data_IF_922497115543
#
_entry.id   IF_922497115543
#
_cell.length_a   1.000
_cell.length_b   1.000
_cell.length_c   1.000
_cell.angle_alpha   90.00
_cell.angle_beta   90.00
_cell.angle_gamma   90.00
#
_symmetry.space_group_name_H-M   'P 1'
#
loop_
_entity.id
_entity.type
_entity.pdbx_description
1 polymer ?
#
# COMPACT_ATOMS: atom_id res chain seq x y z
N UNK A 1 -52.30 32.20 33.32
CA UNK A 1 -50.60 32.39 32.24
C UNK A 1 -49.79 31.47 32.98
N UNK A 2 -49.46 30.75 32.54
CA UNK A 2 -48.45 29.63 32.62
C UNK A 2 -47.49 29.74 31.79
N UNK A 3 -46.65 29.90 31.88
CA UNK A 3 -45.11 29.91 31.13
C UNK A 3 -44.93 28.48 30.45
N UNK A 4 -44.97 27.98 29.67
CA UNK A 4 -44.40 26.76 28.91
C UNK A 4 -42.17 27.18 28.76
N UNK A 5 -42.08 26.64 29.82
CA UNK A 5 -40.22 26.57 29.47
C UNK A 5 -39.89 25.52 28.26
N UNK A 6 -39.76 25.49 27.49
CA UNK A 6 -38.84 24.91 26.47
C UNK A 6 -37.82 24.72 26.56
N UNK A 7 -37.66 23.24 27.05
CA UNK A 7 -36.58 22.45 27.46
C UNK A 7 -35.70 22.50 26.10
N UNK A 8 -34.48 23.37 26.41
CA UNK A 8 -33.25 23.07 25.04
C UNK A 8 -32.76 21.98 25.22
N UNK A 9 -33.10 20.91 24.42
CA UNK A 9 -32.07 19.63 24.27
C UNK A 9 -31.00 19.76 23.80
N UNK A 10 -29.89 19.60 25.17
CA UNK A 10 -28.87 19.61 25.03
C UNK A 10 -28.21 18.94 24.04
N UNK A 11 -27.53 19.54 22.75
CA UNK A 11 -27.29 18.61 21.99
C UNK A 11 -25.38 17.72 22.56
N UNK A 12 -25.79 16.54 22.62
CA UNK A 12 -24.65 15.59 23.15
C UNK A 12 -23.62 15.73 22.33
N UNK A 13 -22.46 16.17 22.99
CA UNK A 13 -20.96 16.66 21.73
C UNK A 13 -20.85 15.14 21.45
N UNK A 14 -20.30 14.72 20.38
CA UNK A 14 -20.45 13.75 19.52
C UNK A 14 -18.68 12.99 20.68
N UNK A 15 -18.91 11.92 21.46
CA UNK A 15 -17.91 11.44 22.54
C UNK A 15 -16.74 10.97 21.13
N UNK A 16 -15.68 12.01 21.94
CA UNK A 16 -14.05 11.94 21.34
C UNK A 16 -13.72 10.07 21.30
N UNK A 17 -13.55 9.96 19.93
CA UNK A 17 -12.93 8.24 20.01
C UNK A 17 -12.22 8.19 20.57
N UNK A 18 -12.52 7.12 21.66
CA UNK A 18 -11.32 6.41 22.89
C UNK A 18 -9.69 6.07 21.95
N UNK A 19 -9.40 6.52 22.40
CA UNK A 19 -7.74 6.17 21.72
C UNK A 19 -7.11 5.05 22.85
N UNK A 20 -6.18 3.89 22.09
CA UNK A 20 -5.14 3.27 23.22
C UNK A 20 -4.57 4.22 24.31
N UNK A 21 -4.88 3.58 25.30
CA UNK A 21 -3.75 4.06 26.40
C UNK A 21 -2.16 3.44 26.23
N UNK A 22 -2.34 2.00 25.81
CA UNK A 22 -1.15 1.37 25.51
C UNK A 22 0.10 2.22 24.37
N UNK A 23 0.87 2.62 25.04
CA UNK A 23 2.34 3.20 23.91
C UNK A 23 2.77 2.76 22.80
N UNK A 24 2.65 1.51 23.35
CA UNK A 24 3.28 0.32 22.04
C UNK A 24 2.15 -0.10 20.71
N UNK A 25 0.87 0.21 21.48
CA UNK A 25 -0.61 0.04 20.36
C UNK A 25 -0.14 0.94 19.15
N UNK A 26 -0.48 2.16 20.55
CA UNK A 26 -0.17 3.56 19.26
C UNK A 26 0.88 3.57 18.46
N UNK A 27 2.50 2.96 18.54
CA UNK A 27 3.16 3.60 17.65
C UNK A 27 3.07 2.08 16.54
N UNK A 28 2.61 0.85 16.93
CA UNK A 28 1.74 0.11 15.84
C UNK A 28 1.29 0.38 15.05
N UNK A 29 -0.37 1.03 15.49
CA UNK A 29 -0.69 1.88 14.59
C UNK A 29 -0.72 3.23 14.01
N UNK A 30 0.45 3.79 14.08
CA UNK A 30 1.24 4.65 14.06
C UNK A 30 1.96 4.15 12.88
N UNK A 31 2.56 3.01 12.80
CA UNK A 31 3.62 2.39 11.74
C UNK A 31 2.64 2.20 10.97
N UNK A 32 0.74 2.03 10.87
CA UNK A 32 0.11 1.55 9.90
C UNK A 32 0.45 0.10 9.59
N UNK A 33 0.39 -0.95 10.71
CA UNK A 33 0.82 -2.25 10.34
C UNK A 33 0.47 -3.10 9.64
N UNK A 34 -1.41 -2.92 9.67
CA UNK A 34 -1.87 -3.82 8.86
C UNK A 34 -1.81 -3.58 7.22
N UNK A 35 -1.06 -2.29 7.19
CA UNK A 35 -0.49 -2.57 5.59
C UNK A 35 0.55 -2.72 4.95
N UNK A 36 1.00 -3.09 5.87
CA UNK A 36 2.67 -4.17 5.61
C UNK A 36 2.91 -5.35 4.86
N UNK A 37 1.04 -5.88 4.63
CA UNK A 37 1.29 -6.77 3.33
C UNK A 37 1.74 -6.42 2.05
N UNK A 38 1.54 -5.31 1.45
CA UNK A 38 2.50 -4.39 0.74
C UNK A 38 3.87 -4.71 0.35
N UNK A 39 4.36 -4.61 1.39
CA UNK A 39 5.98 -5.23 1.67
C UNK A 39 5.93 -6.54 1.07
N UNK A 40 5.74 -6.97 2.42
CA UNK A 40 5.64 -8.78 2.79
C UNK A 40 5.75 -9.72 1.43
N UNK A 41 4.19 -9.37 0.98
CA UNK A 41 3.63 -9.68 -0.15
C UNK A 41 4.17 -10.24 -1.47
N UNK A 42 5.47 -9.04 -1.84
CA UNK A 42 5.96 -9.26 -3.12
C UNK A 42 7.75 -9.63 -2.88
N UNK A 43 7.52 -9.51 -1.23
CA UNK A 43 8.78 -10.96 -0.63
C UNK A 43 8.51 -11.93 -1.18
N UNK A 44 7.55 -12.52 -0.58
CA UNK A 44 6.78 -13.61 -0.79
C UNK A 44 6.76 -14.10 -2.21
N UNK A 45 6.42 -13.49 -3.32
CA UNK A 45 6.06 -13.16 -4.70
C UNK A 45 7.76 -13.77 -5.17
N UNK A 46 8.52 -13.07 -5.05
CA UNK A 46 9.99 -13.28 -4.96
C UNK A 46 10.72 -14.66 -5.17
N UNK A 47 10.66 -14.96 -3.63
CA UNK A 47 10.42 -16.26 -2.77
C UNK A 47 10.16 -17.55 -3.62
N UNK A 48 8.49 -17.42 -3.68
CA UNK A 48 8.01 -18.06 -4.72
C UNK A 48 8.23 -18.45 -6.24
N UNK A 49 8.82 -17.26 -6.79
CA UNK A 49 9.49 -17.16 -8.40
C UNK A 49 10.87 -17.81 -8.21
N UNK A 50 11.51 -17.41 -7.34
CA UNK A 50 13.15 -18.57 -7.22
C UNK A 50 12.61 -19.69 -7.21
N UNK A 51 12.18 -20.08 -5.90
CA UNK A 51 11.48 -21.57 -5.85
C UNK A 51 11.29 -22.46 -7.25
N UNK A 52 10.16 -21.51 -7.70
CA UNK A 52 9.84 -22.38 -9.16
C UNK A 52 10.97 -22.48 -10.18
N UNK A 53 11.36 -21.03 -10.54
CA UNK A 53 12.37 -21.03 -11.76
C UNK A 53 13.79 -21.77 -11.31
N UNK A 54 14.43 -21.98 -10.20
CA UNK A 54 15.57 -21.65 -9.87
C UNK A 54 15.60 -23.52 -8.67
N UNK A 55 14.70 -23.47 -8.28
CA UNK A 55 14.71 -24.86 -6.96
C UNK A 55 15.75 -24.64 -5.63
N UNK A 56 15.42 -23.13 -5.51
CA UNK A 56 16.31 -22.77 -4.12
C UNK A 56 15.25 -21.68 -3.36
N UNK A 57 15.36 -21.84 -1.92
CA UNK A 57 14.63 -21.04 -1.41
C UNK A 57 15.30 -20.95 0.46
N UNK A 58 15.45 -19.63 0.81
CA UNK A 58 16.36 -19.06 2.06
C UNK A 58 15.39 -18.75 3.18
N UNK A 59 15.06 -19.18 3.94
CA UNK A 59 14.15 -18.87 4.80
C UNK A 59 14.48 -17.69 5.71
N UNK A 60 16.37 -17.43 5.95
CA UNK A 60 16.63 -16.26 6.86
C UNK A 60 16.63 -15.55 6.08
N UNK A 61 16.99 -15.53 4.23
CA UNK A 61 16.82 -14.08 3.92
C UNK A 61 16.20 -13.80 3.30
N UNK A 62 14.74 -14.53 3.01
CA UNK A 62 13.54 -14.28 2.85
C UNK A 62 13.22 -13.84 4.69
N UNK A 63 13.20 -13.26 5.37
CA UNK A 63 12.82 -13.18 6.70
C UNK A 63 13.55 -11.43 7.06
N UNK A 64 15.25 -11.66 6.24
CA UNK A 64 15.63 -10.50 6.52
C UNK A 64 15.31 -9.34 5.71
N UNK A 65 15.00 -9.88 4.39
CA UNK A 65 14.47 -8.68 3.51
C UNK A 65 13.14 -8.05 3.47
N UNK A 66 12.33 -9.61 4.19
CA UNK A 66 11.36 -8.71 4.61
C UNK A 66 11.41 -7.82 5.99
N UNK A 67 12.03 -8.02 6.86
CA UNK A 67 12.44 -7.04 7.36
C UNK A 67 13.02 -5.45 7.24
N UNK A 68 13.37 -5.71 5.69
CA UNK A 68 14.49 -4.28 5.23
C UNK A 68 13.30 -3.87 4.74
N UNK A 69 12.51 -4.58 4.41
CA UNK A 69 11.23 -3.76 2.95
C UNK A 69 10.10 -3.31 3.85
N UNK A 70 9.69 -4.16 5.07
CA UNK A 70 9.03 -3.75 6.56
C UNK A 70 9.43 -2.22 6.79
N UNK A 71 11.14 -1.91 7.09
CA UNK A 71 11.33 -1.12 7.58
C UNK A 71 11.20 0.00 6.98
N UNK A 72 11.38 0.22 5.41
CA UNK A 72 11.43 1.03 4.63
C UNK A 72 10.11 1.71 4.16
N UNK A 73 8.83 0.80 4.16
CA UNK A 73 7.55 1.00 4.36
C UNK A 73 6.83 1.99 5.59
N UNK A 74 7.44 0.98 6.89
CA UNK A 74 7.23 1.95 8.13
C UNK A 74 7.56 3.32 8.20
N UNK A 75 9.04 3.61 7.59
CA UNK A 75 9.96 4.68 7.25
C UNK A 75 8.41 5.91 6.50
N UNK A 76 8.29 5.46 5.39
CA UNK A 76 7.42 5.68 4.53
C UNK A 76 5.77 6.21 4.80
N UNK A 77 5.43 5.66 5.80
CA UNK A 77 4.30 5.88 6.14
C UNK A 77 4.23 7.01 7.55
N UNK A 78 5.76 6.69 8.05
CA UNK A 78 5.08 7.57 8.95
C UNK A 78 5.62 9.27 8.47
N UNK A 79 6.59 9.10 7.53
CA UNK A 79 7.30 10.14 6.85
C UNK A 79 5.53 10.90 5.65
N UNK A 80 5.22 10.27 5.09
CA UNK A 80 4.01 10.83 5.10
C UNK A 80 2.87 11.44 6.22
N UNK A 81 2.57 10.84 7.29
CA UNK A 81 1.56 11.40 8.08
C UNK A 81 2.25 12.83 8.49
N UNK A 82 3.98 12.89 8.79
CA UNK A 82 4.36 13.79 8.87
C UNK A 82 4.24 14.91 8.04
N UNK A 83 4.35 14.93 6.77
CA UNK A 83 4.41 15.67 5.88
C UNK A 83 2.50 16.75 5.59
N UNK A 84 1.88 15.56 5.54
CA UNK A 84 0.12 15.52 5.59
C UNK A 84 -0.19 16.16 6.76
N UNK A 85 0.22 16.27 8.00
CA UNK A 85 -0.16 16.91 9.43
C UNK A 85 1.16 18.33 9.11
N UNK A 86 1.95 18.54 8.62
CA UNK A 86 2.84 19.89 8.26
C UNK A 86 1.59 20.61 7.32
N UNK A 87 1.33 19.83 5.90
CA UNK A 87 0.51 20.36 5.37
C UNK A 87 -0.68 21.06 5.50
N UNK A 88 -1.58 20.68 6.54
CA UNK A 88 -2.97 20.75 7.40
C UNK A 88 -4.00 19.25 6.47
N UNK A 89 -3.12 19.14 5.58
CA UNK A 89 -4.05 17.91 4.73
C UNK A 89 -4.94 16.63 5.97
N UNK A 90 -4.16 15.90 6.93
CA UNK A 90 -5.03 15.10 7.61
C UNK A 90 -5.77 15.91 8.53
N UNK A 91 -5.67 17.54 9.14
CA UNK A 91 -5.86 18.09 9.58
C UNK A 91 -7.40 18.76 9.07
N UNK A 92 -7.59 18.72 8.05
CA UNK A 92 -8.86 19.48 6.99
C UNK A 92 -9.47 18.20 6.91
N UNK A 93 -9.03 17.16 7.15
CA UNK A 93 -9.97 15.60 6.14
C UNK A 93 -11.25 15.25 7.12
N UNK A 94 -12.36 15.73 6.70
CA UNK A 94 -13.04 15.17 7.63
C UNK A 94 -14.24 13.88 7.59
N UNK A 95 -13.42 13.67 6.14
CA UNK A 95 -13.80 12.20 5.46
C UNK A 95 -13.22 10.86 6.08
N UNK A 96 -12.54 10.98 7.00
CA UNK A 96 -11.37 9.58 7.62
C UNK A 96 -12.27 8.48 7.91
N UNK A 97 -12.07 7.29 7.40
CA UNK A 97 -12.27 6.09 6.78
C UNK A 97 -11.15 5.02 8.28
N UNK A 98 -11.38 3.87 8.46
CA UNK A 98 -9.81 3.12 9.35
C UNK A 98 -9.03 2.79 7.57
N UNK A 99 -9.58 3.17 6.27
CA UNK A 99 -8.26 2.71 5.45
C UNK A 99 -7.88 3.63 4.87
N UNK A 100 -8.00 5.11 5.17
CA UNK A 100 -7.36 6.30 4.32
C UNK A 100 -7.39 7.41 5.59
N UNK A 101 -6.77 8.43 5.35
CA UNK A 101 -6.64 9.73 6.44
C UNK A 101 -5.76 9.67 7.30
N UNK A 102 -4.76 9.15 7.18
CA UNK A 102 -3.30 8.97 8.17
C UNK A 102 -3.80 8.34 9.13
N UNK A 103 -2.80 8.33 9.98
CA UNK A 103 -3.46 7.85 11.64
C UNK A 103 -3.29 9.29 12.65
N UNK A 104 -4.78 9.04 13.24
CA UNK A 104 -4.92 10.19 14.09
C UNK A 104 -3.94 10.79 15.07
N UNK A 105 -2.77 10.56 15.32
CA UNK A 105 -2.22 10.79 16.60
C UNK A 105 -1.37 11.70 16.64
N UNK A 106 -1.25 12.22 15.18
CA UNK A 106 -0.77 13.51 15.04
C UNK A 106 -1.52 14.48 15.40
N UNK A 107 -2.65 14.51 14.59
CA UNK A 107 -3.71 15.44 14.45
C UNK A 107 -4.68 15.39 16.33
N UNK A 108 -4.62 14.46 16.72
CA UNK A 108 -5.18 14.23 18.10
C UNK A 108 -4.00 15.10 19.31
N UNK A 109 -2.87 15.13 18.71
CA UNK A 109 -1.98 15.99 19.19
C UNK A 109 -1.32 14.84 20.60
N UNK A 110 -1.32 13.37 19.81
CA UNK A 110 -1.27 12.12 20.95
C UNK A 110 0.76 11.60 20.68
N UNK A 111 0.54 11.91 19.52
CA UNK A 111 2.15 11.54 19.25
C UNK A 111 2.28 13.41 18.70
N UNK A 112 4.04 13.59 19.09
CA UNK A 112 4.69 15.07 18.55
C UNK A 112 5.26 15.00 17.13
N UNK A 113 4.73 15.76 16.00
CA UNK A 113 5.76 15.70 14.84
C UNK A 113 7.29 15.28 14.62
N UNK A 114 7.69 15.80 15.60
CA UNK A 114 9.42 15.90 15.95
C UNK A 114 9.60 13.93 16.11
N UNK A 115 8.66 13.30 17.21
CA UNK A 115 8.79 12.25 17.41
C UNK A 115 8.41 11.33 16.11
N UNK A 116 7.67 11.32 15.10
CA UNK A 116 7.14 10.63 14.19
C UNK A 116 8.25 10.81 13.26
N UNK A 117 8.51 11.98 12.89
CA UNK A 117 9.80 12.48 12.26
C UNK A 117 11.12 11.65 12.48
N UNK A 118 11.45 11.54 13.70
CA UNK A 118 12.73 10.62 13.69
C UNK A 118 12.43 9.41 14.13
N UNK A 119 11.63 9.13 14.38
CA UNK A 119 10.85 7.06 14.01
C UNK A 119 11.10 7.08 13.00
N UNK A 120 10.87 8.04 11.58
CA UNK A 120 10.28 7.63 10.14
C UNK A 120 12.07 7.16 9.94
N UNK A 121 12.55 8.35 10.28
CA UNK A 121 14.24 8.42 10.00
C UNK A 121 14.92 6.82 10.49
N UNK A 122 14.51 6.67 11.95
CA UNK A 122 15.00 5.17 12.15
C UNK A 122 14.68 4.14 11.31
N UNK A 123 13.62 4.03 11.04
CA UNK A 123 12.88 2.68 10.29
C UNK A 123 13.82 3.04 9.02
N UNK A 124 13.72 4.28 7.96
CA UNK A 124 14.76 4.40 6.77
C UNK A 124 15.75 3.64 7.25
N UNK A 125 16.65 4.06 8.47
CA UNK A 125 18.03 4.11 8.72
C UNK A 125 18.69 2.26 8.87
N UNK A 126 17.31 1.63 9.59
CA UNK A 126 17.35 -0.42 9.54
C UNK A 126 17.66 -0.66 8.36
N UNK A 127 16.30 0.11 7.15
CA UNK A 127 15.77 -0.86 6.54
C UNK A 127 17.21 -0.43 5.05
N UNK A 128 17.56 1.09 5.34
CA UNK A 128 19.08 0.99 4.49
C UNK A 128 20.14 0.15 5.30
N UNK A 129 20.36 -0.19 6.52
CA UNK A 129 21.78 -1.09 7.07
C UNK A 129 21.26 -2.14 6.62
N UNK A 130 19.80 -2.80 6.46
CA UNK A 130 19.61 -4.23 5.99
C UNK A 130 19.77 -4.12 4.46
N UNK A 131 19.50 -3.05 4.09
CA UNK A 131 19.92 -3.28 2.13
C UNK A 131 21.32 -2.67 1.92
N UNK A 132 22.32 -2.25 2.61
CA UNK A 132 23.73 -2.11 2.63
C UNK A 132 23.73 -3.69 2.98
N UNK A 133 23.64 -4.19 4.04
CA UNK A 133 24.17 -5.41 4.35
C UNK A 133 24.26 -6.67 3.23
N UNK A 134 22.54 -6.61 2.50
CA UNK A 134 22.31 -7.34 1.34
C UNK A 134 23.48 -6.89 0.10
N UNK A 135 24.12 -6.09 -0.20
CA UNK A 135 24.65 -5.48 -1.27
C UNK A 135 25.66 -5.39 -0.88
N UNK A 136 26.59 -5.68 0.18
CA UNK A 136 27.59 -6.03 0.49
C UNK A 136 28.05 -7.71 0.50
N UNK A 137 27.13 -8.39 0.60
CA UNK A 137 27.36 -9.49 0.92
C UNK A 137 26.52 -10.62 -0.41
N UNK A 138 25.83 -10.07 -1.14
CA UNK A 138 24.91 -11.06 -2.19
C UNK A 138 25.46 -10.53 -3.59
N UNK A 139 24.41 -8.91 -3.94
CA UNK A 139 25.18 -8.04 -5.34
C UNK A 139 24.82 -6.59 -4.46
N UNK A 140 25.40 -6.03 -5.32
CA UNK A 140 26.14 -4.58 -5.12
C UNK A 140 24.43 -3.46 -5.78
N UNK A 141 23.88 -4.63 -6.73
CA UNK A 141 22.51 -3.94 -7.55
C UNK A 141 21.69 -4.11 -6.47
N UNK A 142 21.47 -4.15 -4.80
CA UNK A 142 20.70 -4.13 -4.11
C UNK A 142 20.86 -2.96 -3.93
N UNK A 143 21.58 -2.19 -3.46
CA UNK A 143 21.54 -0.73 -2.82
C UNK A 143 20.93 0.37 -3.73
N UNK A 144 21.22 0.13 -5.39
CA UNK A 144 21.06 1.32 -6.09
C UNK A 144 19.02 0.99 -5.67
N UNK A 145 18.40 -0.45 -6.01
CA UNK A 145 17.23 -0.31 -5.70
C UNK A 145 16.68 -0.61 -4.57
N UNK A 146 17.33 -0.13 -3.77
CA UNK A 146 17.03 -0.19 -2.14
C UNK A 146 17.11 1.57 -2.29
N UNK A 147 17.95 2.52 -2.73
CA UNK A 147 17.85 3.72 -2.42
C UNK A 147 16.91 4.52 -3.75
N UNK A 148 16.51 3.94 -4.74
CA UNK A 148 15.37 4.30 -5.01
C UNK A 148 14.21 3.93 -4.67
N UNK A 149 13.81 2.94 -3.98
CA UNK A 149 12.75 2.50 -3.18
C UNK A 149 12.34 3.14 -2.34
N UNK A 150 13.69 3.82 -1.10
CA UNK A 150 13.65 4.51 -0.15
C UNK A 150 13.30 6.37 -0.78
N UNK A 151 13.55 6.47 -1.97
CA UNK A 151 13.60 7.80 -2.58
C UNK A 151 12.03 7.95 -2.63
N UNK A 152 11.45 6.26 -3.57
CA UNK A 152 10.28 6.71 -3.95
C UNK A 152 8.95 7.40 -3.24
N UNK A 153 9.59 6.30 -1.64
CA UNK A 153 8.73 6.63 -0.14
C UNK A 153 8.96 7.62 0.32
N UNK A 154 10.04 8.59 0.27
CA UNK A 154 10.33 9.60 0.50
C UNK A 154 9.66 10.79 -0.04
N UNK A 155 9.94 10.56 -1.32
CA UNK A 155 9.28 11.84 -2.11
C UNK A 155 8.39 12.40 -2.82
N UNK A 156 7.32 10.58 -2.20
CA UNK A 156 5.82 10.58 -2.24
C UNK A 156 5.42 11.60 -2.03
N UNK A 157 5.50 12.41 -0.92
CA UNK A 157 4.86 13.61 0.07
C UNK A 157 6.00 13.90 0.17
N UNK A 158 6.86 14.75 -0.22
CA UNK A 158 8.38 15.44 -0.01
C UNK A 158 7.48 16.94 -0.58
N UNK A 159 8.07 18.24 0.15
CA UNK A 159 6.87 19.34 -0.29
C UNK A 159 7.14 19.49 -2.06
N UNK A 160 8.59 18.99 -2.03
CA UNK A 160 9.14 19.78 -3.14
C UNK A 160 8.66 18.77 -4.44
N UNK A 161 8.59 17.59 -4.15
CA UNK A 161 8.52 16.70 -5.50
C UNK A 161 7.07 16.33 -5.54
N UNK A 162 6.76 15.84 -4.24
CA UNK A 162 5.12 15.50 -3.91
C UNK A 162 4.57 14.50 -5.09
N UNK A 163 5.55 13.28 -5.09
CA UNK A 163 4.32 12.31 -6.15
C UNK A 163 3.28 12.07 -6.31
N UNK A 164 2.26 12.05 -4.80
CA UNK A 164 1.13 11.87 -4.60
C UNK A 164 0.26 13.33 -5.26
N UNK A 165 1.04 14.40 -5.07
CA UNK A 165 0.48 15.86 -5.84
C UNK A 165 0.39 15.97 -6.90
N UNK A 166 0.81 14.97 -7.96
CA UNK A 166 1.20 15.56 -9.32
C UNK A 166 0.88 14.44 -10.02
N UNK A 167 0.11 13.20 -9.68
CA UNK A 167 -0.42 12.16 -10.52
C UNK A 167 0.60 10.76 -10.54
N UNK A 168 1.66 10.98 -10.22
CA UNK A 168 2.17 10.04 -10.16
C UNK A 168 2.66 9.26 -8.79
N UNK A 169 1.59 9.36 -8.24
CA UNK A 169 1.73 8.13 -6.78
C UNK A 169 1.38 7.54 -6.79
N UNK A 170 0.64 6.99 -7.81
CA UNK A 170 -0.14 5.65 -8.13
C UNK A 170 0.47 4.58 -8.82
N UNK A 171 1.19 5.28 -9.96
CA UNK A 171 2.14 4.75 -10.70
C UNK A 171 3.58 4.52 -9.27
N UNK A 172 3.82 5.47 -8.74
CA UNK A 172 5.42 5.11 -7.55
C UNK A 172 4.70 3.71 -7.18
N UNK A 173 3.77 3.96 -6.37
CA UNK A 173 3.37 2.83 -5.33
C UNK A 173 3.51 1.55 -6.27
N UNK A 174 2.73 1.61 -7.12
CA UNK A 174 2.41 0.51 -7.98
C UNK A 174 3.43 -0.77 -8.46
N UNK A 175 5.09 0.44 -8.85
CA UNK A 175 6.06 0.21 -9.11
C UNK A 175 7.11 -0.20 -8.06
N UNK A 176 6.88 0.50 -7.27
CA UNK A 176 7.44 0.53 -5.78
C UNK A 176 7.64 -0.81 -5.46
N UNK A 177 6.05 -1.11 -4.82
CA UNK A 177 5.92 -2.68 -4.33
C UNK A 177 5.17 -3.36 -5.14
N UNK A 178 5.67 -3.74 -6.30
CA UNK A 178 5.40 -4.73 -7.50
C UNK A 178 6.48 -4.96 -7.83
N UNK A 179 6.86 -4.31 -9.10
CA UNK A 179 7.86 -5.20 -9.73
C UNK A 179 9.29 -4.73 -9.17
N UNK A 180 9.55 -3.49 -8.90
CA UNK A 180 10.78 -3.58 -8.18
C UNK A 180 11.20 -4.05 -7.06
N UNK A 181 10.09 -4.32 -5.97
CA UNK A 181 10.34 -4.87 -5.04
C UNK A 181 10.39 -6.44 -5.30
N UNK A 182 9.79 -7.15 -6.43
CA UNK A 182 10.39 -8.52 -6.34
C UNK A 182 11.58 -8.86 -7.23
N UNK A 183 11.60 -7.97 -8.36
CA UNK A 183 12.82 -8.11 -8.34
C UNK A 183 14.10 -7.63 -7.94
N UNK A 184 14.17 -7.01 -7.19
CA UNK A 184 14.92 -7.06 -5.39
C UNK A 184 15.27 -8.27 -4.49
N UNK A 185 14.29 -8.47 -4.82
CA UNK A 185 13.76 -9.87 -3.64
C UNK A 185 14.80 -11.35 -4.65
N UNK A 186 14.24 -10.60 -6.21
CA UNK A 186 15.09 -12.23 -6.74
C UNK A 186 16.57 -11.89 -6.71
N UNK A 187 16.61 -10.66 -7.01
CA UNK A 187 18.61 -10.27 -6.96
C UNK A 187 18.64 -10.98 -5.33
N UNK A 188 18.75 -10.72 -3.90
CA UNK A 188 19.06 -11.28 -3.43
C UNK A 188 18.66 -12.66 -2.72
N UNK A 189 17.49 -13.05 -3.34
CA UNK A 189 17.81 -14.74 -3.63
C UNK A 189 18.63 -15.45 -4.21
N UNK A 190 19.06 -14.79 -5.68
CA UNK A 190 19.95 -15.84 -6.25
C UNK A 190 21.30 -14.78 -6.72
N UNK A 191 21.59 -13.73 -6.03
CA UNK A 191 22.97 -12.44 -6.93
C UNK A 191 22.72 -12.47 -8.79
N UNK A 192 20.88 -12.41 -8.84
CA UNK A 192 21.35 -12.46 -10.25
C UNK A 192 19.95 -11.27 -10.66
N UNK A 193 20.34 -10.61 -11.74
CA UNK A 193 19.29 -10.14 -12.58
C UNK A 193 18.07 -10.62 -13.22
N UNK A 194 16.64 -10.57 -12.59
CA UNK A 194 15.98 -11.61 -13.86
C UNK A 194 14.73 -10.70 -14.11
N UNK A 195 14.96 -10.42 -15.45
CA UNK A 195 13.47 -9.29 -15.78
C UNK A 195 12.75 -9.85 -15.75
N UNK A 196 12.36 -11.37 -15.96
CA UNK A 196 10.66 -12.00 -16.25
C UNK A 196 10.47 -11.60 -14.68
N UNK A 197 11.28 -12.30 -13.60
CA UNK A 197 10.91 -11.35 -12.52
C UNK A 197 10.44 -10.19 -11.51
N UNK A 198 10.71 -8.92 -12.32
CA UNK A 198 9.70 -7.54 -12.62
C UNK A 198 8.68 -7.64 -13.41
N UNK A 199 8.89 -8.49 -14.18
CA UNK A 199 6.80 -8.71 -15.05
C UNK A 199 5.91 -9.59 -14.08
N UNK A 200 6.60 -10.66 -13.24
CA UNK A 200 5.99 -11.30 -11.87
C UNK A 200 5.24 -10.49 -11.07
N UNK A 201 6.32 -9.49 -10.99
CA UNK A 201 5.90 -8.09 -10.10
C UNK A 201 4.40 -7.07 -9.95
N UNK A 202 4.00 -7.25 -10.97
CA UNK A 202 3.21 -6.04 -12.13
C UNK A 202 1.95 -6.22 -11.44
N UNK A 203 1.50 -7.65 -11.39
CA UNK A 203 -0.08 -7.93 -10.72
C UNK A 203 0.06 -7.82 -9.11
N UNK A 204 1.31 -7.67 -8.48
CA UNK A 204 0.39 -7.07 -6.78
C UNK A 204 0.76 -5.60 -6.86
N UNK A 205 1.81 -5.10 -8.24
CA UNK A 205 2.09 -3.75 -8.12
C UNK A 205 0.41 -3.03 -8.27
N UNK A 206 -0.52 -3.83 -9.49
CA UNK A 206 -2.06 -3.37 -9.86
C UNK A 206 -2.57 -3.00 -8.56
N UNK A 207 -2.37 -4.02 -7.40
CA UNK A 207 -3.23 -4.35 -6.96
C UNK A 207 -3.14 -3.55 -5.39
N UNK A 208 -1.89 -3.17 -4.79
CA UNK A 208 -1.44 -2.29 -4.14
C UNK A 208 -1.70 -0.90 -4.67
N UNK A 209 -1.32 -0.40 -6.12
CA UNK A 209 -1.92 0.76 -6.76
C UNK A 209 -3.72 1.27 -6.36
N UNK A 210 -4.09 -0.01 -6.33
CA UNK A 210 -5.51 -0.20 -6.70
C UNK A 210 -6.21 0.14 -5.09
N UNK A 211 -5.22 0.03 -4.26
CA UNK A 211 -5.56 0.19 -2.30
C UNK A 211 -5.32 1.31 -2.50
N UNK A 212 -4.65 2.65 -2.77
CA UNK A 212 -4.04 3.09 -2.81
C UNK A 212 -5.29 4.46 -3.51
N UNK A 213 -5.39 3.70 -4.60
CA UNK A 213 -6.85 4.64 -5.59
C UNK A 213 -8.26 4.49 -4.83
N UNK A 214 -8.33 3.40 -4.01
CA UNK A 214 -10.30 3.37 -3.66
C UNK A 214 -9.86 4.55 -1.96
N UNK A 215 -8.94 4.26 -1.53
CA UNK A 215 -8.74 5.37 -0.42
C UNK A 215 -8.44 6.81 -0.98
N UNK A 216 -8.08 7.30 -1.59
CA UNK A 216 -7.87 8.72 -2.43
C UNK A 216 -9.54 8.62 -2.95
N UNK A 217 -10.72 8.11 -2.68
CA UNK A 217 -12.27 8.85 -2.86
C UNK A 217 -12.35 9.33 -2.05
N UNK A 218 -12.40 8.92 -0.82
CA UNK A 218 -12.90 10.14 0.80
C UNK A 218 -12.11 11.16 0.85
N UNK A 219 -10.24 10.48 0.69
CA UNK A 219 -9.84 11.89 0.81
C UNK A 219 -9.53 13.26 -0.09
N UNK A 220 -10.78 13.36 -1.46
CA UNK A 220 -10.64 14.05 -2.72
C UNK A 220 -10.49 15.66 -2.15
N UNK A 221 -11.67 15.67 -1.03
CA UNK A 221 -11.71 17.00 -1.00
C UNK A 221 -10.46 17.55 -0.38
N UNK A 222 -10.08 17.11 0.60
CA UNK A 222 -8.76 17.32 1.63
C UNK A 222 -7.37 17.35 0.93
N UNK A 223 -7.39 16.47 -0.35
CA UNK A 223 -6.20 16.51 -1.03
C UNK A 223 -6.07 17.98 -1.95
N UNK A 224 -6.98 18.17 -2.48
CA UNK A 224 -7.39 19.17 -3.12
C UNK A 224 -7.43 20.50 -2.45
N UNK A 225 -7.50 20.71 -1.57
CA UNK A 225 -7.64 22.01 -0.47
C UNK A 225 -6.21 22.26 -0.50
N UNK A 226 -5.22 20.84 -0.41
CA UNK A 226 -3.64 21.31 0.21
C UNK A 226 -2.87 21.24 -1.19
N UNK A 227 -3.23 21.07 -2.73
CA UNK A 227 -2.82 21.21 -3.79
C UNK A 227 -2.45 19.70 -4.28
N UNK A 228 -2.92 18.48 -3.68
CA UNK A 228 -2.58 17.06 -4.31
C UNK A 228 -3.57 17.25 -5.10
N UNK A 229 -3.07 16.71 -6.68
CA UNK A 229 -4.06 16.87 -7.54
C UNK A 229 -3.56 14.98 -8.04
N UNK A 230 -4.05 14.04 -7.45
CA UNK A 230 -4.25 12.72 -7.78
C UNK A 230 -4.87 12.65 -8.63
N UNK A 231 -4.97 11.01 -8.88
CA UNK A 231 -6.09 10.31 -10.15
C UNK A 231 -7.89 10.96 -9.93
N UNK A 232 -8.08 10.50 -8.43
CA UNK A 232 -8.73 11.13 -8.20
C UNK A 232 -9.47 12.63 -8.44
N UNK A 233 -8.55 13.38 -7.72
CA UNK A 233 -8.72 14.77 -7.46
C UNK A 233 -9.04 15.23 -9.50
N UNK A 234 -8.05 14.45 -10.60
CA UNK A 234 -8.15 15.33 -11.56
C UNK A 234 -9.24 15.11 -12.14
N UNK A 235 -9.95 13.19 -11.93
CA UNK A 235 -10.87 13.21 -12.84
C UNK A 235 -12.27 13.11 -12.70
N UNK A 236 -11.94 13.46 -10.91
CA UNK A 236 -13.47 13.73 -10.01
C UNK A 236 -13.94 12.43 -9.91
N UNK A 237 -14.63 11.76 -8.90
CA UNK A 237 -15.42 10.68 -8.44
C UNK A 237 -15.93 9.45 -9.20
N UNK A 238 -16.33 10.54 -10.15
CA UNK A 238 -17.54 9.85 -11.04
C UNK A 238 -16.60 9.25 -12.27
N UNK A 239 -16.02 9.74 -12.98
CA UNK A 239 -14.67 9.50 -13.88
C UNK A 239 -13.59 8.32 -13.29
N UNK A 240 -13.11 8.58 -11.81
CA UNK A 240 -12.17 8.22 -11.26
C UNK A 240 -12.76 6.82 -11.07
N UNK A 241 -14.64 6.38 -10.64
CA UNK A 241 -14.85 5.04 -10.17
C UNK A 241 -14.76 4.35 -11.51
N UNK A 242 -15.24 4.26 -12.84
CA UNK A 242 -14.52 3.44 -13.93
C UNK A 242 -12.90 3.15 -14.01
N UNK A 243 -12.44 3.86 -13.17
CA UNK A 243 -10.89 3.27 -13.01
C UNK A 243 -10.78 1.89 -12.51
N UNK A 244 -11.30 2.00 -11.25
CA UNK A 244 -11.22 0.90 -10.60
C UNK A 244 -11.67 -0.45 -11.24
N UNK A 245 -12.31 -1.12 -11.53
CA UNK A 245 -12.63 -2.56 -12.14
C UNK A 245 -11.76 -2.39 -13.47
N UNK A 246 -10.98 -1.04 -14.14
CA UNK A 246 -10.46 -1.57 -15.11
C UNK A 246 -8.95 -1.60 -14.50
N UNK A 247 -8.46 -1.34 -13.60
CA UNK A 247 -7.32 -1.66 -12.79
C UNK A 247 -7.88 -3.35 -12.63
N UNK A 248 -8.78 -3.72 -11.86
CA UNK A 248 -8.60 -5.07 -11.96
C UNK A 248 -8.84 -6.14 -13.06
N UNK A 249 -9.61 -5.70 -13.95
CA UNK A 249 -9.80 -6.21 -15.28
C UNK A 249 -8.34 -6.48 -15.99
N UNK A 250 -7.37 -5.00 -16.08
CA UNK A 250 -6.32 -5.44 -16.51
C UNK A 250 -5.39 -5.83 -15.54
N UNK A 251 -5.28 -6.15 -14.30
CA UNK A 251 -4.53 -7.20 -13.79
C UNK A 251 -4.47 -8.36 -13.48
N UNK A 252 -5.40 -9.02 -14.02
CA UNK A 252 -6.23 -10.20 -14.31
C UNK A 252 -5.89 -10.88 -15.88
N UNK A 253 -6.06 -9.83 -16.88
CA UNK A 253 -5.48 -9.92 -18.10
C UNK A 253 -4.06 -10.06 -18.08
N UNK A 254 -3.06 -9.60 -17.10
CA UNK A 254 -1.70 -9.75 -17.46
C UNK A 254 -1.46 -10.77 -16.82
N UNK A 255 -2.18 -11.22 -15.73
CA UNK A 255 -1.74 -12.38 -15.83
C UNK A 255 -1.76 -13.43 -16.50
N UNK A 256 -2.97 -13.54 -17.30
CA UNK A 256 -3.33 -14.32 -18.05
C UNK A 256 -2.74 -14.19 -19.16
N UNK A 257 -1.91 -13.25 -19.79
CA UNK A 257 -0.70 -13.03 -21.21
C UNK A 257 0.39 -13.26 -20.55
N UNK A 258 0.88 -13.34 -19.29
CA UNK A 258 2.43 -13.64 -18.49
C UNK A 258 2.25 -15.17 -18.79
N UNK A 259 1.04 -15.80 -18.48
CA UNK A 259 1.03 -17.67 -18.58
C UNK A 259 1.08 -17.45 -20.14
N UNK A 260 0.56 -17.16 -21.05
CA UNK A 260 0.69 -17.39 -22.43
C UNK A 260 1.97 -16.89 -22.78
N UNK A 261 2.61 -15.81 -22.35
CA UNK A 261 4.10 -15.43 -22.30
C UNK A 261 5.55 -16.62 -22.09
N UNK A 262 4.82 -17.54 -21.07
CA UNK A 262 5.55 -18.40 -20.23
C UNK A 262 6.63 -17.33 -19.38
N UNK A 263 5.78 -16.14 -19.12
CA UNK A 263 6.92 -15.44 -18.31
C UNK A 263 6.59 -16.14 -16.19
N UNK A 264 5.16 -16.94 -16.17
CA UNK A 264 5.06 -17.21 -15.19
C UNK A 264 4.21 -18.28 -15.19
N UNK A 265 3.96 -19.21 -14.38
CA UNK A 265 3.30 -20.74 -14.32
C UNK A 265 1.97 -20.88 -14.21
N UNK A 266 1.58 -21.58 -15.25
CA UNK A 266 -0.37 -22.10 -15.18
C UNK A 266 -0.86 -21.82 -14.08
N UNK A 267 -0.54 -22.03 -12.67
CA UNK A 267 -0.89 -22.01 -11.54
C UNK A 267 -1.05 -20.82 -11.02
N UNK A 268 -0.35 -19.54 -11.32
CA UNK A 268 -0.30 -18.55 -10.92
C UNK A 268 -2.26 -18.02 -11.27
N UNK A 269 -2.46 -18.64 -12.23
CA UNK A 269 -4.48 -18.43 -12.10
C UNK A 269 -4.78 -18.82 -11.03
N UNK A 270 -4.62 -19.23 -9.87
CA UNK A 270 -5.43 -19.28 -8.52
C UNK A 270 -5.81 -17.45 -8.17
N UNK A 271 -5.34 -16.36 -8.45
CA UNK A 271 -5.26 -15.35 -8.06
C UNK A 271 -6.76 -14.73 -8.59
N UNK A 272 -7.27 -15.68 -9.90
CA UNK A 272 -8.71 -15.31 -10.63
C UNK A 272 -9.88 -15.65 -9.28
N UNK A 273 -9.66 -16.66 -7.95
CA UNK A 273 -10.57 -16.80 -7.21
C UNK A 273 -11.09 -15.77 -6.43
N UNK A 274 -9.99 -14.23 -6.67
CA UNK A 274 -10.80 -13.04 -5.94
C UNK A 274 -11.48 -12.33 -6.75
N UNK A 275 -12.05 -13.00 -8.22
CA UNK A 275 -13.34 -12.39 -9.05
C UNK A 275 -14.26 -11.98 -8.57
N UNK A 276 -14.58 -12.81 -7.48
CA UNK A 276 -16.50 -12.18 -6.83
C UNK A 276 -16.10 -11.24 -6.20
N UNK A 277 -15.04 -11.39 -5.19
CA UNK A 277 -15.06 -10.47 -4.37
C UNK A 277 -15.15 -9.15 -5.04
N UNK A 278 -14.32 -9.06 -6.43
CA UNK A 278 -13.47 -8.36 -7.08
C UNK A 278 -14.67 -7.30 -8.12
N UNK A 279 -15.52 -8.13 -8.46
CA UNK A 279 -16.85 -7.55 -9.01
C UNK A 279 -17.86 -6.90 -8.22
N UNK A 280 -18.03 -7.76 -6.44
CA UNK A 280 -18.78 -7.14 -5.66
C UNK A 280 -18.08 -5.48 -5.52
N UNK A 281 -16.74 -5.51 -4.95
CA UNK A 281 -16.43 -4.23 -4.85
C UNK A 281 -16.33 -3.16 -5.85
N UNK A 282 -16.25 -3.54 -7.14
CA UNK A 282 -16.63 -3.04 -8.16
C UNK A 282 -18.21 -2.26 -8.08
N UNK A 283 -18.95 -3.22 -8.70
CA UNK A 283 -20.14 -2.46 -8.10
C UNK A 283 -20.36 -1.76 -6.80
N UNK A 284 -20.13 -1.72 -5.89
CA UNK A 284 -20.13 -1.09 -4.96
C UNK A 284 -19.46 0.64 -5.39
N UNK A 285 -18.54 0.62 -5.68
CA UNK A 285 -17.52 1.72 -6.76
C UNK A 285 -17.95 2.58 -7.66
N UNK A 286 -18.91 1.69 -8.14
CA UNK A 286 -19.39 2.36 -9.63
C UNK A 286 -20.50 2.82 -9.10
N UNK A 287 -21.45 2.29 -7.80
CA UNK A 287 -22.63 2.87 -7.16
C UNK A 287 -22.48 3.96 -6.68
N UNK A 288 -21.57 3.78 -5.83
CA UNK A 288 -21.80 4.97 -4.05
C UNK A 288 -20.34 5.78 -4.62
N UNK A 289 -19.43 6.11 -5.71
CA UNK A 289 -18.44 6.59 -6.10
C UNK A 289 -18.79 7.96 -5.24
N UNK A 290 -19.50 9.12 -4.21
CA UNK A 290 -20.00 10.37 -4.04
C UNK A 290 -20.31 9.96 -2.46
N UNK A 291 -20.67 8.70 -2.07
CA UNK A 291 -20.87 8.66 -0.46
C UNK A 291 -19.58 8.09 0.17
N UNK A 292 -18.88 8.26 1.05
CA UNK A 292 -17.50 8.05 1.35
C UNK A 292 -17.85 6.73 2.29
N UNK A 293 -18.99 6.99 3.33
CA UNK A 293 -19.31 5.80 4.17
C UNK A 293 -19.99 4.09 3.26
N UNK A 294 -20.25 4.38 2.39
CA UNK A 294 -20.67 3.01 1.14
C UNK A 294 -19.30 2.68 0.55
N UNK A 295 -18.50 3.58 0.71
CA UNK A 295 -16.85 3.11 0.33
C UNK A 295 -16.36 2.18 0.90
N UNK A 296 -16.82 2.42 2.32
CA UNK A 296 -16.10 1.46 3.10
C UNK A 296 -15.75 -0.11 2.71
N UNK A 297 -16.75 -0.36 2.80
CA UNK A 297 -16.97 -2.16 2.56
C UNK A 297 -15.90 -2.49 1.25
N UNK A 298 -16.21 -1.40 0.59
CA UNK A 298 -14.75 -1.44 -1.46
C UNK A 298 -13.43 -1.43 -0.98
N UNK A 299 -13.01 -0.12 0.12
CA UNK A 299 -11.82 -0.51 0.57
C UNK A 299 -11.42 -1.72 1.41
N UNK A 300 -12.16 -2.32 2.16
CA UNK A 300 -11.71 -4.06 2.78
C UNK A 300 -11.82 -4.71 2.15
N UNK A 301 -12.82 -4.90 1.05
CA UNK A 301 -12.55 -5.83 -0.03
C UNK A 301 -11.76 -5.85 -0.92
N UNK A 302 -10.98 -4.57 -1.49
CA UNK A 302 -9.78 -3.97 -2.41
C UNK A 302 -8.34 -4.62 -0.92
N UNK A 303 -8.25 -4.29 0.16
CA UNK A 303 -6.97 -4.89 0.79
C UNK A 303 -7.48 -6.24 0.77
N UNK A 304 -8.54 -6.91 1.27
CA UNK A 304 -8.53 -8.64 1.00
C UNK A 304 -8.54 -9.33 -0.34
N UNK A 305 -8.36 -8.58 -1.39
CA UNK A 305 -8.07 -8.45 -3.06
C UNK A 305 -6.79 -8.76 -3.13
N UNK A 306 -6.22 -7.72 -2.65
CA UNK A 306 -4.42 -7.38 -2.35
C UNK A 306 -4.23 -8.66 -1.90
N UNK A 307 -4.48 -9.18 -0.58
CA UNK A 307 -3.79 -10.14 0.34
C UNK A 307 -4.32 -11.58 -0.23
N UNK A 308 -5.58 -11.92 -0.31
CA UNK A 308 -5.68 -12.99 -0.62
C UNK A 308 -5.32 -13.18 -2.39
N UNK A 309 -5.60 -12.62 -2.90
CA UNK A 309 -4.92 -12.60 -4.59
C UNK A 309 -2.93 -12.75 -4.79
N UNK A 310 -2.64 -11.84 -3.57
CA UNK A 310 -1.16 -12.24 -3.46
C UNK A 310 -0.70 -13.27 -2.72
N UNK A 311 -1.12 -14.05 -1.72
CA UNK A 311 -0.95 -15.17 -1.29
C UNK A 311 -1.78 -16.49 -2.62
N UNK A 312 -2.43 -16.27 -3.12
CA UNK A 312 -3.39 -16.96 -3.92
C UNK A 312 -1.86 -17.63 -5.15
N UNK A 313 -1.88 -15.96 -5.74
CA UNK A 313 -0.54 -16.12 -7.11
C UNK A 313 0.41 -16.73 -6.50
N UNK A 314 1.48 -16.66 -5.45
CA UNK A 314 2.67 -16.83 -4.47
C UNK A 314 2.51 -18.34 -4.81
N UNK A 315 0.90 -18.96 -4.10
CA UNK A 315 0.92 -20.26 -3.73
C UNK A 315 1.26 -21.18 -5.14
N UNK A 316 0.00 -20.36 -6.23
CA UNK A 316 0.08 -20.70 -7.85
C UNK A 316 1.31 -21.10 -8.10
N UNK A 317 2.11 -20.08 -8.15
CA UNK A 317 3.72 -20.31 -8.44
C UNK A 317 4.56 -21.27 -7.73
N UNK A 318 4.61 -21.45 -6.42
CA UNK A 318 4.73 -22.59 -5.72
C UNK A 318 4.63 -24.01 -6.26
N UNK A 319 3.27 -24.10 -6.33
CA UNK A 319 2.56 -25.36 -6.45
C UNK A 319 3.02 -25.68 -7.58
N UNK A 320 3.36 -24.66 -8.76
CA UNK A 320 3.70 -25.10 -10.35
C UNK A 320 5.09 -25.65 -10.42
N UNK A 321 6.22 -25.86 -9.10
CA UNK A 321 7.26 -26.24 -8.84
C UNK A 321 7.11 -27.95 -9.25
N UNK A 322 6.45 -28.20 -8.24
CA UNK A 322 5.63 -29.68 -8.59
C UNK A 322 5.25 -30.59 -9.66
N UNK A 323 4.55 -29.49 -10.44
CA UNK A 323 4.06 -30.11 -11.76
C UNK A 323 5.38 -30.17 -13.30
N UNK A 324 6.47 -29.35 -13.45
CA UNK A 324 7.17 -29.23 -14.29
C UNK A 324 9.23 -29.35 -13.21
#
# INVERSE_FOLDING_TARGET
MGENVASVATVEKPEKPAFPENKLLIWILELRAPFFTAAVLPVIIGAAFVYWAYGAFDLVLTLVTIAGTVSLHAGTNMINDYFDFKSEDDIRNRARTPFNGGSPFLVEGILQPRQVFIAALIAFGIGGMIGLYLALTINWLILPLGILGGLLGFLYVAPKVNLAGRGLGEIAVGLGFGPLMVLGSVIVFTGKVDLVSFLAGIPIGLLIMLVLYINQFPDMEADASVGKNHWVVRLGRKKASLGYPLILAGTYLFVATAIVANWIPILSLLILLTIPIAIKASKIVLTNYDNVRALVPAQAMTIQIHLIGGLLFSLGIVLSAFIY
#
